data_IF_617348370330
#
_entry.id   IF_617348370330
#
_cell.length_a   1.000
_cell.length_b   1.000
_cell.length_c   1.000
_cell.angle_alpha   90.00
_cell.angle_beta   90.00
_cell.angle_gamma   90.00
#
_symmetry.space_group_name_H-M   'P 1'
#
loop_
_entity.id
_entity.type
_entity.pdbx_description
1 polymer ?
#
# COMPACT_ATOMS: atom_id res chain seq x y z
N UNK A 1 31.20 1.65 -11.51
CA UNK A 1 30.93 2.75 -10.12
C UNK A 1 30.01 2.05 -9.24
N UNK A 2 30.37 2.21 -7.96
CA UNK A 2 29.46 1.78 -7.07
C UNK A 2 28.35 2.29 -6.73
N UNK A 3 27.28 1.63 -6.73
CA UNK A 3 26.13 2.56 -6.24
C UNK A 3 25.81 3.23 -4.87
N UNK A 4 26.09 4.90 -4.83
CA UNK A 4 26.28 5.17 -3.34
C UNK A 4 25.15 5.41 -2.84
N UNK A 5 23.61 5.25 -3.62
CA UNK A 5 21.90 5.49 -3.32
C UNK A 5 21.54 4.38 -3.79
N UNK A 6 21.16 3.23 -3.28
CA UNK A 6 20.60 1.94 -3.62
C UNK A 6 18.77 2.19 -3.50
N UNK A 7 18.15 2.11 -4.00
CA UNK A 7 16.32 2.11 -4.19
C UNK A 7 15.61 1.35 -2.82
N UNK A 8 16.76 0.22 -2.03
CA UNK A 8 16.44 0.17 -0.98
C UNK A 8 16.78 1.03 0.47
N UNK A 9 17.99 2.06 0.46
CA UNK A 9 18.24 3.08 0.72
C UNK A 9 16.76 4.30 0.94
N UNK A 10 16.64 4.38 -0.63
CA UNK A 10 15.66 5.63 -1.22
C UNK A 10 14.62 5.37 -0.14
N UNK A 11 13.92 4.16 -0.25
CA UNK A 11 12.62 3.82 0.17
C UNK A 11 12.50 4.28 1.90
N UNK A 12 13.56 4.17 2.58
CA UNK A 12 13.74 4.41 4.07
C UNK A 12 13.81 5.82 4.29
N UNK A 13 13.79 6.61 3.46
CA UNK A 13 13.77 7.83 3.60
C UNK A 13 12.50 8.73 2.81
N UNK A 14 12.39 9.76 3.11
CA UNK A 14 11.40 10.86 3.01
C UNK A 14 11.73 12.29 3.73
N UNK A 15 11.48 13.61 2.61
CA UNK A 15 12.08 14.99 2.97
C UNK A 15 12.22 15.21 4.62
N UNK A 16 10.95 14.80 5.56
CA UNK A 16 10.50 14.66 6.57
C UNK A 16 10.91 14.26 7.99
N UNK A 17 11.17 13.01 7.55
CA UNK A 17 11.49 11.98 8.80
C UNK A 17 9.98 10.58 8.96
N UNK A 18 8.94 11.42 8.14
CA UNK A 18 7.59 10.44 8.98
C UNK A 18 7.45 9.35 8.69
N UNK A 19 6.56 9.15 9.68
CA UNK A 19 6.20 7.41 9.34
C UNK A 19 7.55 6.63 9.63
N UNK A 20 8.22 6.91 10.89
CA UNK A 20 9.48 6.31 10.63
C UNK A 20 10.83 6.11 10.11
N UNK A 21 10.46 6.48 8.73
CA UNK A 21 11.62 7.19 7.79
C UNK A 21 12.65 8.18 8.02
N UNK A 22 13.91 8.03 8.00
CA UNK A 22 14.44 8.62 8.42
C UNK A 22 14.51 10.46 7.49
N UNK A 23 14.95 11.75 7.71
CA UNK A 23 14.70 12.87 7.36
C UNK A 23 15.47 12.99 6.56
N UNK A 24 15.62 13.18 5.43
CA UNK A 24 16.59 13.96 4.11
C UNK A 24 17.05 15.24 4.51
N UNK A 25 16.02 15.91 5.21
CA UNK A 25 16.67 17.17 4.87
C UNK A 25 17.71 17.93 5.56
N UNK A 26 17.84 17.00 6.90
CA UNK A 26 18.87 16.92 8.09
C UNK A 26 20.00 15.42 7.46
N UNK A 27 20.37 15.76 6.54
CA UNK A 27 21.64 14.70 6.02
C UNK A 27 22.40 15.67 5.12
N UNK A 28 23.69 15.88 5.42
CA UNK A 28 24.66 16.30 4.86
C UNK A 28 24.68 15.81 2.96
N UNK A 29 23.77 15.02 2.66
CA UNK A 29 23.38 14.90 1.28
C UNK A 29 23.18 15.77 0.55
N UNK A 30 22.18 16.38 1.08
CA UNK A 30 21.35 17.55 0.71
C UNK A 30 22.31 18.27 0.06
N UNK A 31 23.44 19.30 1.01
CA UNK A 31 24.60 20.34 0.48
C UNK A 31 25.18 19.26 -0.42
N UNK A 32 25.78 18.55 -0.80
CA UNK A 32 26.29 17.57 -1.63
C UNK A 32 25.31 17.70 -2.83
N UNK A 33 24.06 17.53 -2.94
CA UNK A 33 23.43 17.01 -4.07
C UNK A 33 23.58 18.83 -4.42
N UNK A 34 23.04 20.02 -3.47
CA UNK A 34 22.92 21.48 -3.80
C UNK A 34 24.27 22.33 -4.52
N UNK A 35 25.87 21.54 -3.80
CA UNK A 35 26.88 21.82 -4.31
C UNK A 35 26.93 21.52 -6.03
N UNK A 36 26.91 20.00 -6.17
CA UNK A 36 27.19 19.34 -7.42
C UNK A 36 26.21 19.94 -8.57
N UNK A 37 25.09 20.34 -8.07
CA UNK A 37 23.94 21.20 -9.25
C UNK A 37 24.95 22.35 -9.47
N UNK A 38 24.99 23.14 -8.15
CA UNK A 38 25.27 24.94 -8.75
C UNK A 38 27.07 24.81 -9.20
N UNK A 39 28.04 23.35 -9.27
CA UNK A 39 29.06 23.10 -10.11
C UNK A 39 28.90 22.76 -11.39
N UNK A 40 27.42 22.25 -11.78
CA UNK A 40 27.11 21.79 -13.05
C UNK A 40 26.67 23.10 -14.07
N UNK A 41 27.66 23.47 -14.72
CA UNK A 41 27.22 24.80 -15.63
C UNK A 41 25.81 24.95 -16.67
N UNK A 42 25.03 23.32 -16.64
CA UNK A 42 23.90 23.81 -16.94
C UNK A 42 22.72 23.66 -15.73
N UNK A 43 23.15 23.39 -14.68
CA UNK A 43 22.32 23.29 -13.84
C UNK A 43 22.42 24.39 -12.49
N UNK A 44 23.02 25.11 -12.90
CA UNK A 44 23.87 26.38 -11.92
C UNK A 44 22.72 27.41 -11.44
N UNK A 45 21.81 27.48 -12.13
CA UNK A 45 20.87 28.46 -12.13
C UNK A 45 19.53 27.85 -10.71
N UNK A 46 19.54 27.00 -10.93
CA UNK A 46 18.69 25.87 -10.24
C UNK A 46 18.71 26.51 -8.81
N UNK A 47 17.39 27.03 -8.21
CA UNK A 47 17.13 27.49 -7.26
C UNK A 47 17.18 26.16 -6.30
N UNK A 48 17.08 26.52 -4.44
CA UNK A 48 17.38 25.73 -3.87
C UNK A 48 15.80 25.19 -3.78
N UNK A 49 15.10 25.38 -4.17
CA UNK A 49 13.31 25.17 -4.04
C UNK A 49 12.95 24.24 -5.40
N UNK A 50 13.63 24.50 -6.49
CA UNK A 50 13.64 23.84 -7.44
C UNK A 50 14.57 22.00 -6.99
N UNK A 51 15.65 22.26 -6.71
CA UNK A 51 16.64 21.48 -5.85
C UNK A 51 15.93 20.48 -5.31
N UNK A 52 15.33 20.95 -3.82
CA UNK A 52 14.63 20.17 -3.09
C UNK A 52 12.90 19.26 -3.38
N UNK A 53 12.62 20.53 -4.60
CA UNK A 53 11.43 19.64 -5.29
C UNK A 53 11.44 18.64 -6.37
N UNK A 54 13.11 18.45 -6.81
CA UNK A 54 13.65 17.12 -7.34
C UNK A 54 13.72 15.81 -6.73
N UNK A 55 14.81 16.65 -5.49
CA UNK A 55 14.83 15.16 -4.37
C UNK A 55 13.91 14.78 -3.51
N UNK A 56 12.20 15.31 -3.19
CA UNK A 56 11.16 14.82 -3.12
C UNK A 56 10.93 13.98 -3.94
N UNK A 57 10.81 14.42 -5.12
CA UNK A 57 10.23 13.76 -6.15
C UNK A 57 10.74 12.52 -6.55
N UNK A 58 12.03 12.43 -6.55
CA UNK A 58 13.21 11.78 -6.60
C UNK A 58 13.06 10.75 -5.37
N UNK A 59 12.91 10.72 -4.33
CA UNK A 59 12.79 10.06 -3.34
C UNK A 59 11.27 9.21 -2.89
N UNK A 60 10.21 9.84 -3.55
CA UNK A 60 8.30 9.66 -3.71
C UNK A 60 8.32 8.78 -4.59
N UNK A 61 9.21 8.72 -5.53
CA UNK A 61 9.47 7.66 -6.76
C UNK A 61 10.02 6.56 -6.84
N UNK A 62 11.09 6.64 -5.19
CA UNK A 62 11.65 5.36 -4.93
C UNK A 62 10.93 3.73 -4.96
N UNK A 63 9.71 3.73 -4.37
CA UNK A 63 8.73 2.76 -4.86
C UNK A 63 8.37 2.29 -6.22
N UNK A 64 8.37 3.12 -6.92
CA UNK A 64 7.99 2.95 -8.31
C UNK A 64 9.03 2.04 -9.16
N UNK A 65 10.42 2.14 -8.61
CA UNK A 65 11.53 2.09 -9.45
C UNK A 65 11.90 0.51 -9.33
N UNK A 66 11.36 -0.04 -8.36
CA UNK A 66 11.42 -1.70 -8.11
C UNK A 66 10.26 -2.43 -8.47
N UNK A 67 9.31 -1.65 -9.40
CA UNK A 67 8.43 -2.35 -10.31
C UNK A 67 7.17 -2.58 -9.08
N UNK A 68 7.31 -1.43 -7.85
CA UNK A 68 6.44 -1.50 -7.43
C UNK A 68 4.70 -1.36 -7.66
N UNK A 69 4.56 -0.50 -8.75
CA UNK A 69 3.41 -0.27 -9.22
C UNK A 69 2.66 -1.49 -9.90
N UNK A 70 3.58 -2.37 -10.17
CA UNK A 70 3.33 -3.60 -10.98
C UNK A 70 2.91 -4.79 -9.78
N UNK A 71 3.57 -4.85 -8.40
CA UNK A 71 3.42 -5.23 -7.20
C UNK A 71 1.71 -5.22 -6.59
N UNK A 72 1.54 -3.89 -7.08
CA UNK A 72 0.69 -3.43 -6.36
C UNK A 72 -0.73 -3.73 -6.95
N UNK A 73 -0.66 -3.62 -8.46
CA UNK A 73 -1.54 -3.88 -9.46
C UNK A 73 -1.60 -5.35 -9.43
N UNK A 74 -0.85 -6.71 -9.23
CA UNK A 74 -0.89 -7.83 -8.87
C UNK A 74 -1.39 -8.60 -7.50
N UNK A 75 -1.20 -7.49 -6.91
CA UNK A 75 -2.20 -7.78 -5.44
C UNK A 75 -3.34 -7.48 -5.61
N UNK A 76 -3.40 -5.94 -6.17
CA UNK A 76 -5.44 -5.48 -5.84
C UNK A 76 -6.06 -6.90 -7.33
N UNK A 77 -5.06 -7.51 -8.23
CA UNK A 77 -5.77 -8.54 -8.86
C UNK A 77 -5.90 -9.29 -8.02
N UNK A 78 -5.30 -10.26 -7.30
CA UNK A 78 -5.21 -11.20 -6.45
C UNK A 78 -6.23 -11.01 -5.37
N UNK A 79 -6.62 -9.98 -4.98
CA UNK A 79 -7.60 -9.46 -3.95
C UNK A 79 -8.90 -9.75 -4.63
N UNK A 80 -9.24 -9.17 -6.05
CA UNK A 80 -10.05 -9.16 -6.33
C UNK A 80 -10.73 -11.04 -7.49
N UNK A 81 -9.90 -11.61 -7.19
CA UNK A 81 -10.01 -12.63 -7.71
C UNK A 81 -10.57 -13.45 -6.34
N UNK A 82 -9.70 -13.62 -5.41
CA UNK A 82 -10.07 -14.07 -3.59
C UNK A 82 -11.40 -13.60 -3.72
N UNK A 83 -11.89 -12.13 -3.68
CA UNK A 83 -13.66 -12.16 -3.53
C UNK A 83 -14.64 -12.62 -4.68
N UNK A 84 -13.94 -13.12 -5.46
CA UNK A 84 -15.38 -13.59 -6.73
C UNK A 84 -15.47 -15.11 -6.31
N UNK A 85 -14.39 -15.89 -5.76
CA UNK A 85 -14.62 -16.92 -5.43
C UNK A 85 -15.31 -16.95 -4.17
N UNK A 86 -15.81 -16.54 -3.49
CA UNK A 86 -16.09 -16.34 -2.22
C UNK A 86 -17.78 -16.63 -2.45
N UNK A 87 -18.70 -15.71 -3.76
CA UNK A 87 -19.60 -16.19 -3.91
C UNK A 87 -20.10 -17.10 -4.72
N UNK A 88 -19.51 -18.28 -5.13
CA UNK A 88 -20.22 -19.65 -5.69
C UNK A 88 -19.75 -20.73 -4.55
N UNK A 89 -20.04 -20.38 -3.00
CA UNK A 89 -19.51 -21.62 -2.33
C UNK A 89 -20.85 -21.86 -1.03
N UNK A 90 -22.03 -21.30 -1.20
CA UNK A 90 -22.81 -21.27 -0.56
C UNK A 90 -24.71 -21.78 -0.52
N UNK A 91 -24.10 -23.06 -1.05
CA UNK A 91 -25.22 -24.01 -1.29
C UNK A 91 -25.26 -24.85 -0.07
N UNK A 92 -25.94 -23.83 0.96
CA UNK A 92 -26.80 -24.30 2.19
C UNK A 92 -27.64 -25.28 2.07
N UNK A 93 -28.11 -26.33 2.62
CA UNK A 93 -29.05 -27.74 2.64
C UNK A 93 -30.04 -26.74 2.79
N UNK A 94 -31.23 -27.03 2.05
CA UNK A 94 -32.85 -26.46 1.91
C UNK A 94 -33.49 -26.88 3.28
N UNK A 95 -34.36 -26.42 4.51
CA UNK A 95 -34.46 -26.96 5.26
C UNK A 95 -35.96 -27.27 4.67
N UNK A 96 -35.85 -28.95 4.75
CA UNK A 96 -37.70 -29.77 4.21
C UNK A 96 -38.72 -29.29 5.36
N UNK A 97 -40.08 -28.63 4.78
CA UNK A 97 -40.88 -28.03 5.39
C UNK A 97 -42.13 -29.65 5.40
N UNK A 98 -41.52 -30.63 6.22
CA UNK A 98 -42.52 -31.55 6.34
C UNK A 98 -43.98 -31.42 7.32
N UNK A 99 -45.25 -31.58 6.15
CA UNK A 99 -46.24 -30.86 7.23
C UNK A 99 -46.40 -32.71 7.90
N UNK A 100 -47.14 -32.66 9.19
CA UNK A 100 -47.75 -33.93 9.80
C UNK A 100 -48.61 -33.65 11.03
N UNK A 101 -49.93 -33.42 10.71
CA UNK A 101 -50.63 -33.80 11.00
C UNK A 101 -50.72 -33.86 12.79
N UNK A 102 -51.89 -32.90 13.22
CA UNK A 102 -52.70 -33.79 14.38
C UNK A 102 -53.61 -34.92 14.14
N UNK A 103 -53.61 -36.19 15.34
CA UNK A 103 -54.61 -35.56 16.38
C UNK A 103 -54.57 -36.07 17.69
N UNK A 104 -54.64 -35.74 18.54
CA UNK A 104 -56.24 -35.74 19.22
C UNK A 104 -56.11 -36.52 20.41
N UNK A 105 -57.07 -35.79 21.48
CA UNK A 105 -57.58 -36.62 22.77
C UNK A 105 -56.71 -36.69 24.21
N UNK A 106 -57.48 -35.94 25.04
CA UNK A 106 -58.06 -36.01 26.27
C UNK A 106 -57.14 -35.96 27.36
N UNK A 107 -57.15 -36.08 28.69
CA UNK A 107 -57.00 -36.22 29.82
C UNK A 107 -56.53 -35.09 31.03
N UNK A 108 -57.81 -34.97 31.49
CA UNK A 108 -57.86 -34.32 33.05
C UNK A 108 -57.29 -33.57 33.96
N UNK A 109 -57.53 -32.25 34.65
CA UNK A 109 -57.36 -32.76 35.86
C UNK A 109 -56.95 -31.33 36.97
N UNK A 110 -58.18 -30.84 37.52
CA UNK A 110 -58.36 -30.36 38.74
C UNK A 110 -57.17 -28.97 39.12
N UNK A 111 -57.68 -27.83 38.84
CA UNK A 111 -58.38 -27.08 40.47
C UNK A 111 -59.14 -25.62 40.11
#
# INVERSE_FOLDING_TARGET
MKQCFTNTLAKQLNWRGVNGKTAFQRLEMKDVISRSVRNNMLTKAATDQEIEMFIKRWLHLAGDRDGGRRQREERRQTVQHSCLETTHGFSGPSPDLDQESTPGAEGSRLH
#
